data_IF_052642917072
#
_entry.id   IF_052642917072
#
_cell.length_a   1.000
_cell.length_b   1.000
_cell.length_c   1.000
_cell.angle_alpha   90.00
_cell.angle_beta   90.00
_cell.angle_gamma   90.00
#
_symmetry.space_group_name_H-M   'P 1'
#
loop_
_entity.id
_entity.type
_entity.pdbx_description
1 polymer ?
#
# COMPACT_ATOMS: atom_id res chain seq x y z
N UNK A 1 26.02 15.43 -1.22
CA UNK A 1 24.39 15.68 -2.05
C UNK A 1 24.63 13.92 -2.81
N UNK A 2 23.74 13.18 -2.20
CA UNK A 2 24.25 11.59 -2.13
C UNK A 2 23.92 11.67 -4.07
N UNK A 3 25.45 10.64 -4.32
CA UNK A 3 25.29 10.80 -6.00
C UNK A 3 24.68 9.73 -6.42
N UNK A 4 23.56 8.58 -5.28
CA UNK A 4 22.50 7.81 -6.09
C UNK A 4 21.23 8.49 -6.11
N UNK A 5 20.86 9.15 -5.36
CA UNK A 5 20.03 10.00 -5.58
C UNK A 5 20.10 11.00 -6.56
N UNK A 6 21.04 11.83 -6.76
CA UNK A 6 21.33 12.70 -7.84
C UNK A 6 20.94 11.46 -8.81
N UNK A 7 21.46 10.53 -9.46
CA UNK A 7 21.19 9.24 -10.56
C UNK A 7 20.04 8.92 -11.05
N UNK A 8 19.09 8.54 -9.41
CA UNK A 8 17.71 8.32 -9.72
C UNK A 8 16.81 9.64 -9.94
N UNK A 9 17.21 10.92 -9.66
CA UNK A 9 16.22 12.19 -9.97
C UNK A 9 16.80 12.46 -11.48
N UNK A 10 17.70 12.39 -11.97
CA UNK A 10 18.14 12.39 -13.39
C UNK A 10 17.01 11.17 -14.36
N UNK A 11 17.20 9.84 -13.85
CA UNK A 11 16.00 9.08 -14.70
C UNK A 11 15.00 9.00 -14.49
N UNK A 12 14.35 9.21 -12.87
CA UNK A 12 13.73 10.10 -12.68
C UNK A 12 12.79 11.08 -13.91
N UNK A 13 13.28 12.45 -14.22
CA UNK A 13 13.15 13.40 -14.88
C UNK A 13 13.36 12.64 -16.34
N UNK A 14 14.50 12.18 -16.49
CA UNK A 14 14.22 11.82 -18.17
C UNK A 14 13.23 10.41 -18.48
N UNK A 15 12.46 10.24 -17.89
CA UNK A 15 11.07 9.28 -17.76
C UNK A 15 10.12 9.98 -17.77
N UNK A 16 9.71 10.73 -17.05
CA UNK A 16 8.78 11.84 -17.27
C UNK A 16 9.00 12.66 -18.62
N UNK A 17 9.80 12.91 -18.87
CA UNK A 17 10.03 13.80 -20.23
C UNK A 17 9.96 12.70 -21.30
N UNK A 18 9.92 11.45 -21.56
CA UNK A 18 9.94 10.69 -22.57
C UNK A 18 8.44 10.53 -22.26
N UNK A 19 7.75 9.84 -20.93
CA UNK A 19 6.40 10.16 -20.91
C UNK A 19 5.34 10.80 -21.29
N UNK A 20 5.98 12.18 -21.15
CA UNK A 20 5.06 13.49 -21.25
C UNK A 20 4.80 13.47 -22.80
N UNK A 21 5.49 12.47 -23.62
CA UNK A 21 5.57 13.06 -25.23
C UNK A 21 4.66 11.69 -26.39
N UNK A 22 4.18 10.50 -24.92
CA UNK A 22 3.70 9.37 -25.43
C UNK A 22 2.30 9.45 -25.86
N UNK A 23 1.68 8.95 -27.26
CA UNK A 23 0.63 9.22 -27.44
C UNK A 23 -0.45 8.72 -26.27
N UNK A 24 -0.02 7.83 -25.92
CA UNK A 24 -1.34 7.34 -24.68
C UNK A 24 -1.09 7.66 -23.46
N UNK A 25 -0.48 9.03 -23.67
CA UNK A 25 0.28 9.65 -22.09
C UNK A 25 -1.50 10.24 -21.26
N UNK A 26 -2.18 10.63 -22.22
CA UNK A 26 -3.64 10.97 -21.50
C UNK A 26 -4.40 9.29 -21.44
N UNK A 27 -4.68 7.97 -22.02
CA UNK A 27 -4.68 7.19 -20.83
C UNK A 27 -4.27 6.64 -20.03
N UNK A 28 -2.98 6.99 -19.71
CA UNK A 28 -2.07 6.79 -18.48
C UNK A 28 -2.79 7.18 -17.18
N UNK A 29 -2.80 9.23 -17.80
CA UNK A 29 -3.66 9.73 -16.77
C UNK A 29 -4.72 9.17 -16.26
N UNK A 30 -5.83 9.00 -17.39
CA UNK A 30 -7.25 8.97 -17.15
C UNK A 30 -7.13 7.40 -16.49
N UNK A 31 -6.24 6.65 -16.47
CA UNK A 31 -6.48 5.13 -15.65
C UNK A 31 -5.71 5.18 -14.36
N UNK A 32 -4.77 5.87 -13.88
CA UNK A 32 -4.16 6.15 -12.77
C UNK A 32 -5.17 7.77 -11.75
N UNK A 33 -5.54 8.35 -12.15
CA UNK A 33 -6.35 9.96 -11.33
C UNK A 33 -7.76 9.92 -11.74
N UNK A 34 -8.56 8.94 -12.88
CA UNK A 34 -9.67 8.91 -12.94
C UNK A 34 -10.11 9.77 -14.07
N UNK A 35 -10.85 10.22 -14.98
CA UNK A 35 -11.58 11.08 -16.22
C UNK A 35 -11.75 12.41 -15.45
N UNK A 36 -11.96 12.95 -14.45
CA UNK A 36 -12.92 13.92 -14.38
C UNK A 36 -11.71 14.59 -13.57
N UNK A 37 -10.73 15.21 -13.31
CA UNK A 37 -9.29 15.64 -13.06
C UNK A 37 -9.43 16.80 -13.81
N UNK A 38 -8.95 17.89 -13.69
CA UNK A 38 -8.22 19.65 -14.47
C UNK A 38 -7.76 19.14 -15.59
N UNK A 39 -8.23 18.94 -16.79
CA UNK A 39 -7.46 18.64 -18.14
C UNK A 39 -6.48 19.54 -18.13
N UNK A 40 -6.85 20.86 -18.06
CA UNK A 40 -6.09 21.77 -18.22
C UNK A 40 -4.74 22.48 -17.52
N UNK A 41 -4.81 21.85 -16.16
CA UNK A 41 -3.83 21.65 -15.65
C UNK A 41 -2.92 20.61 -15.66
N UNK A 42 -3.67 19.41 -15.94
CA UNK A 42 -2.22 18.47 -16.38
C UNK A 42 -1.62 18.51 -17.52
N UNK A 43 -2.27 19.12 -18.73
CA UNK A 43 -1.77 19.78 -19.86
C UNK A 43 -0.75 20.39 -19.72
N UNK A 44 -0.57 21.32 -18.65
CA UNK A 44 0.47 22.68 -18.28
C UNK A 44 1.93 21.55 -17.44
N UNK A 45 1.68 20.81 -17.09
CA UNK A 45 2.39 19.74 -16.08
C UNK A 45 3.20 19.00 -17.22
N UNK A 46 2.52 18.31 -18.54
CA UNK A 46 2.93 17.69 -19.53
C UNK A 46 4.09 18.59 -20.50
N UNK A 47 3.24 19.69 -20.34
CA UNK A 47 3.95 20.72 -21.90
C UNK A 47 5.42 20.66 -20.57
N UNK A 48 5.41 21.18 -19.41
CA UNK A 48 6.72 21.55 -18.47
C UNK A 48 7.40 20.16 -18.51
N UNK A 49 7.16 18.94 -18.45
CA UNK A 49 7.92 18.00 -18.28
C UNK A 49 8.65 17.35 -20.14
N UNK A 50 7.62 17.74 -20.88
CA UNK A 50 8.29 17.84 -22.43
C UNK A 50 9.43 19.04 -22.47
N UNK A 51 9.51 20.35 -22.14
CA UNK A 51 10.24 21.05 -22.02
C UNK A 51 11.59 20.56 -21.11
N UNK A 52 11.08 19.54 -20.41
CA UNK A 52 12.51 19.05 -19.63
C UNK A 52 12.60 20.31 -18.69
N UNK A 53 11.56 20.93 -17.99
CA UNK A 53 11.26 22.05 -16.97
C UNK A 53 10.44 20.75 -16.04
N UNK A 54 11.25 20.81 -14.82
CA UNK A 54 11.25 19.70 -13.58
C UNK A 54 10.96 21.16 -12.12
N UNK A 55 11.00 22.30 -12.73
CA UNK A 55 10.73 23.24 -11.42
C UNK A 55 9.45 23.29 -10.28
N UNK A 56 8.35 22.75 -11.38
CA UNK A 56 7.38 22.63 -10.59
C UNK A 56 7.10 21.42 -9.28
N UNK A 57 7.95 20.44 -9.70
CA UNK A 57 7.99 19.26 -8.95
C UNK A 57 8.39 19.63 -7.08
N UNK A 58 7.57 18.77 -6.69
CA UNK A 58 7.99 18.67 -5.12
C UNK A 58 9.45 18.89 -4.88
N UNK A 59 9.85 19.98 -3.75
CA UNK A 59 11.56 19.25 -2.76
C UNK A 59 11.34 18.10 -2.41
N UNK A 60 12.50 17.68 -2.22
CA UNK A 60 12.77 16.71 -1.35
C UNK A 60 13.51 17.12 -0.47
N UNK A 61 13.22 16.37 0.80
CA UNK A 61 13.54 16.21 2.01
C UNK A 61 14.04 14.89 2.60
N UNK A 62 15.28 14.41 3.23
CA UNK A 62 15.64 13.05 3.54
C UNK A 62 15.03 13.10 5.05
N UNK A 63 14.35 12.51 5.56
CA UNK A 63 14.05 11.94 7.14
C UNK A 63 14.64 11.03 7.78
N UNK A 64 14.65 10.98 8.58
CA UNK A 64 15.25 9.87 9.24
C UNK A 64 13.90 8.58 9.31
N UNK A 65 13.82 7.07 9.14
CA UNK A 65 13.61 6.39 9.17
C UNK A 65 12.50 6.01 9.38
N UNK A 66 12.55 6.40 10.78
CA UNK A 66 11.77 6.09 12.00
C UNK A 66 10.56 7.43 11.69
N UNK A 67 10.55 8.38 11.26
CA UNK A 67 9.84 9.77 11.27
C UNK A 67 8.83 9.17 9.93
N UNK A 68 9.16 8.28 8.77
CA UNK A 68 8.09 7.87 7.70
C UNK A 68 7.41 6.62 8.42
N UNK A 69 7.96 6.02 9.59
CA UNK A 69 6.83 4.44 10.01
C UNK A 69 7.52 3.64 9.32
N UNK A 70 8.79 3.18 8.61
CA UNK A 70 8.73 1.82 7.56
C UNK A 70 8.55 2.41 6.26
N UNK A 71 8.10 3.20 5.58
CA UNK A 71 7.55 3.70 4.73
C UNK A 71 8.53 4.28 3.85
N UNK A 72 9.09 4.05 2.46
CA UNK A 72 10.46 4.27 1.72
C UNK A 72 9.96 5.68 1.58
N UNK A 73 8.96 6.61 0.71
CA UNK A 73 8.99 7.86 0.74
C UNK A 73 7.39 8.13 0.83
N UNK A 74 7.14 9.73 1.03
CA UNK A 74 5.87 9.96 1.58
C UNK A 74 5.70 11.40 0.85
N UNK A 75 4.38 11.81 0.03
CA UNK A 75 4.20 12.93 -0.94
C UNK A 75 3.69 14.17 0.74
N UNK A 76 3.47 14.76 1.02
CA UNK A 76 2.82 15.85 1.76
C UNK A 76 2.16 17.04 1.10
N UNK A 77 1.08 17.21 0.63
CA UNK A 77 0.54 18.31 -0.10
C UNK A 77 0.72 19.17 0.73
N UNK A 78 0.49 19.43 1.97
CA UNK A 78 0.86 20.97 2.81
C UNK A 78 1.92 21.49 2.58
N UNK A 79 2.72 20.84 2.83
CA UNK A 79 4.47 21.10 2.82
C UNK A 79 4.77 21.63 1.24
N UNK A 80 3.89 20.61 0.28
CA UNK A 80 4.06 20.54 -1.11
C UNK A 80 5.72 19.73 -1.01
N UNK A 81 5.84 18.74 -0.44
CA UNK A 81 7.25 17.85 0.14
C UNK A 81 7.34 16.57 -0.26
N UNK A 82 8.31 16.09 -1.01
CA UNK A 82 8.92 14.59 -1.16
C UNK A 82 9.46 14.54 0.12
N UNK A 83 9.28 13.76 1.29
CA UNK A 83 10.16 13.11 2.02
C UNK A 83 10.45 11.28 1.85
N UNK A 84 11.66 11.35 2.05
CA UNK A 84 12.43 9.90 1.72
C UNK A 84 13.26 9.61 3.11
N UNK A 85 12.89 8.49 3.06
CA UNK A 85 13.85 7.64 4.31
C UNK A 85 15.38 7.37 3.98
N UNK A 86 15.97 7.89 5.13
CA UNK A 86 17.41 7.69 5.11
C UNK A 86 18.12 6.43 5.05
N UNK A 87 17.57 5.59 5.41
CA UNK A 87 17.96 4.07 5.37
C UNK A 87 17.63 3.89 4.08
N UNK A 88 16.34 4.13 3.40
CA UNK A 88 16.28 3.70 1.80
C UNK A 88 16.78 4.20 1.00
N UNK A 89 17.33 5.53 1.52
CA UNK A 89 18.53 5.98 0.18
C UNK A 89 19.47 5.68 0.23
N UNK A 90 20.25 5.21 1.61
CA UNK A 90 21.35 4.47 1.72
C UNK A 90 21.28 3.17 0.82
N UNK A 91 20.22 2.30 0.97
CA UNK A 91 20.62 0.97 0.39
C UNK A 91 19.85 0.58 -0.62
N UNK A 92 19.18 1.63 -1.59
CA UNK A 92 18.10 1.65 -2.80
C UNK A 92 19.11 1.94 -3.89
N UNK A 93 18.61 0.60 -4.55
CA UNK A 93 19.89 1.11 -6.11
C UNK A 93 19.06 2.30 -6.83
N UNK A 94 19.41 3.08 -7.68
CA UNK A 94 18.68 3.74 -8.40
C UNK A 94 17.22 3.66 -9.07
N UNK A 95 16.88 2.35 -9.60
CA UNK A 95 15.74 1.77 -10.29
C UNK A 95 15.10 2.07 -9.01
N UNK A 96 14.86 1.36 -7.85
CA UNK A 96 14.09 1.42 -6.77
C UNK A 96 13.48 2.44 -6.38
N UNK A 97 14.80 3.41 -6.47
CA UNK A 97 14.80 4.75 -6.38
C UNK A 97 13.90 5.61 -7.01
N UNK A 98 13.90 5.02 -8.49
CA UNK A 98 12.82 5.82 -9.66
C UNK A 98 11.75 5.60 -9.26
N UNK A 99 11.47 4.44 -8.66
CA UNK A 99 9.69 3.79 -8.81
C UNK A 99 9.08 4.40 -7.56
N UNK A 100 10.06 4.77 -5.85
CA UNK A 100 8.97 5.41 -5.30
C UNK A 100 9.12 7.21 -5.60
N UNK A 101 10.40 7.28 -6.28
CA UNK A 101 10.10 9.14 -6.83
C UNK A 101 8.86 9.08 -7.69
N UNK A 102 8.67 8.10 -9.08
CA UNK A 102 7.36 8.56 -9.14
C UNK A 102 6.15 8.26 -8.71
N UNK A 103 6.27 7.31 -8.09
CA UNK A 103 4.88 7.35 -7.36
C UNK A 103 4.69 8.63 -5.88
N UNK A 104 5.58 9.18 -5.59
CA UNK A 104 5.49 10.43 -4.53
C UNK A 104 5.00 11.46 -6.01
N UNK A 105 5.28 11.80 -7.02
CA UNK A 105 5.42 12.16 -7.91
C UNK A 105 3.61 12.17 -8.20
N UNK A 106 3.26 11.04 -8.31
CA UNK A 106 1.98 10.94 -8.93
C UNK A 106 1.19 11.54 -7.64
N UNK A 107 0.96 11.01 -6.43
CA UNK A 107 0.25 12.17 -5.31
C UNK A 107 0.77 13.54 -5.58
N UNK A 108 1.48 14.05 -5.89
CA UNK A 108 1.91 15.42 -6.31
C UNK A 108 1.13 15.52 -7.42
N UNK A 109 0.84 14.58 -8.39
CA UNK A 109 0.12 14.92 -9.82
C UNK A 109 -1.86 15.36 -9.86
N UNK A 110 -1.79 14.18 -8.44
CA UNK A 110 -3.38 14.19 -8.55
C UNK A 110 -3.97 15.69 -7.44
N UNK A 111 -2.81 15.69 -6.33
CA UNK A 111 -3.08 16.71 -5.51
C UNK A 111 -2.87 18.46 -6.44
N UNK A 112 -2.80 18.25 -7.68
CA UNK A 112 -2.44 19.23 -8.49
C UNK A 112 -4.01 19.59 -9.20
N UNK A 113 -4.18 18.27 -9.45
CA UNK A 113 -5.23 18.06 -11.23
C UNK A 113 -6.88 17.81 -10.46
N UNK A 114 -6.79 17.26 -9.40
CA UNK A 114 -8.19 17.09 -8.25
C UNK A 114 -8.46 18.00 -7.08
N UNK A 115 -9.56 18.42 -7.16
CA UNK A 115 -10.13 19.23 -6.27
C UNK A 115 -10.61 18.30 -4.88
N UNK A 116 -10.88 17.25 -5.41
CA UNK A 116 -11.33 16.25 -4.08
C UNK A 116 -10.04 15.09 -4.22
N UNK A 117 -9.65 15.04 -3.35
CA UNK A 117 -8.07 13.78 -3.26
C UNK A 117 -9.10 12.36 -3.75
N UNK A 118 -8.40 11.99 -4.60
CA UNK A 118 -8.81 10.59 -5.14
C UNK A 118 -8.20 9.59 -4.08
N UNK A 119 -9.82 8.58 -3.51
CA UNK A 119 -9.33 8.33 -2.17
C UNK A 119 -8.38 6.59 -2.66
N UNK A 120 -7.37 6.71 -3.61
CA UNK A 120 -6.99 5.24 -3.94
C UNK A 120 -4.85 5.57 -4.14
N UNK A 121 -4.58 4.38 -4.66
CA UNK A 121 -2.82 4.57 -4.73
C UNK A 121 -2.93 4.88 -6.00
N UNK A 122 -3.14 6.14 -6.72
CA UNK A 122 -3.09 6.64 -8.13
C UNK A 122 -1.29 7.11 -8.39
N UNK A 123 -0.50 7.35 -6.61
CA UNK A 123 0.68 7.43 -6.85
C UNK A 123 1.48 6.23 -7.67
N UNK A 124 0.96 4.69 -7.46
CA UNK A 124 1.91 3.37 -8.03
C UNK A 124 1.21 3.07 -8.94
N UNK A 125 -0.10 3.46 -9.22
CA UNK A 125 -0.87 3.27 -10.52
C UNK A 125 0.07 3.98 -11.75
N UNK A 126 0.60 5.20 -11.09
CA UNK A 126 0.89 6.06 -12.25
C UNK A 126 2.61 5.93 -12.38
N UNK A 127 3.39 5.61 -11.16
CA UNK A 127 4.74 4.66 -10.98
C UNK A 127 4.54 3.57 -11.98
N UNK A 128 3.42 2.59 -12.06
CA UNK A 128 3.89 1.42 -12.94
C UNK A 128 3.97 1.43 -14.33
N UNK A 129 2.49 2.62 -14.55
CA UNK A 129 2.25 3.03 -16.36
C UNK A 129 3.11 3.84 -16.72
N UNK A 130 4.04 4.94 -16.24
CA UNK A 130 5.30 5.75 -16.24
C UNK A 130 6.39 4.71 -16.73
N UNK A 131 6.58 3.67 -16.17
CA UNK A 131 7.80 2.39 -16.28
C UNK A 131 7.89 1.26 -17.37
N UNK A 132 6.15 1.31 -17.92
CA UNK A 132 6.26 0.97 -18.86
C UNK A 132 5.24 -0.79 -18.52
N UNK A 133 5.16 -0.47 -17.11
CA UNK A 133 4.52 -2.06 -16.56
C UNK A 133 2.87 -2.22 -16.89
N UNK A 134 2.69 -3.07 -17.07
CA UNK A 134 1.30 -3.61 -17.64
C UNK A 134 0.69 -4.07 -16.28
N UNK A 135 -0.32 -3.19 -15.88
CA UNK A 135 -1.32 -3.93 -14.88
C UNK A 135 -2.89 -4.86 -15.33
N UNK A 136 -2.68 -5.98 -14.90
CA UNK A 136 -4.17 -6.83 -15.15
C UNK A 136 -5.44 -6.01 -14.53
N UNK A 137 -6.47 -6.81 -14.64
CA UNK A 137 -7.52 -5.75 -14.27
C UNK A 137 -7.60 -6.03 -12.27
N UNK A 138 -6.95 -7.28 -12.02
CA UNK A 138 -6.82 -7.86 -10.95
C UNK A 138 -6.14 -6.66 -9.59
N UNK A 139 -4.76 -6.58 -10.34
CA UNK A 139 -3.88 -5.63 -9.54
C UNK A 139 -4.39 -4.37 -9.77
N UNK A 140 -4.76 -3.34 -10.93
CA UNK A 140 -5.38 -2.55 -11.31
C UNK A 140 -6.52 -2.51 -10.12
N UNK A 141 -7.02 -3.27 -9.92
CA UNK A 141 -8.28 -3.34 -8.59
C UNK A 141 -7.77 -3.34 -7.66
N UNK A 142 -7.13 -3.88 -7.38
CA UNK A 142 -6.20 -4.25 -5.98
C UNK A 142 -5.36 -2.56 -5.74
N UNK A 143 -4.89 -2.03 -6.45
CA UNK A 143 -4.14 -0.63 -6.44
C UNK A 143 -5.70 0.20 -6.23
N UNK A 144 -6.51 0.17 -6.74
CA UNK A 144 -7.64 1.42 -6.63
C UNK A 144 -8.60 0.98 -5.31
N UNK A 145 -8.01 0.07 -4.55
CA UNK A 145 -9.14 0.23 -3.73
C UNK A 145 -7.89 0.00 -2.21
N UNK A 146 -6.71 0.39 -2.11
CA UNK A 146 -5.78 0.75 -1.01
C UNK A 146 -6.16 2.10 -1.28
N UNK A 147 -5.91 2.81 0.56
CA UNK A 147 -5.93 4.28 0.64
C UNK A 147 -4.91 4.44 1.66
N UNK A 148 -3.99 5.31 1.14
CA UNK A 148 -2.86 5.31 1.45
C UNK A 148 -2.34 7.08 2.16
N UNK A 149 -3.28 7.34 2.81
CA UNK A 149 -3.04 8.44 3.68
C UNK A 149 -2.55 8.24 5.48
N UNK A 150 -1.39 8.68 5.53
CA UNK A 150 -0.68 9.02 6.98
C UNK A 150 -0.47 9.83 7.26
N UNK A 151 -0.18 9.56 8.88
CA UNK A 151 0.76 11.05 9.46
C UNK A 151 1.97 11.12 9.75
N UNK A 152 2.74 12.08 9.87
CA UNK A 152 4.29 11.88 10.11
C UNK A 152 4.43 13.03 10.94
N UNK A 153 5.00 13.04 12.06
CA UNK A 153 5.60 14.44 12.92
C UNK A 153 6.73 14.53 12.35
N UNK A 154 7.19 16.04 11.55
CA UNK A 154 8.27 16.66 11.29
C UNK A 154 8.54 17.60 12.29
N UNK A 155 9.47 17.94 12.59
CA UNK A 155 10.19 18.95 13.93
C UNK A 155 8.65 19.36 14.97
N UNK A 156 8.13 18.45 15.37
CA UNK A 156 7.15 18.68 15.94
C UNK A 156 6.10 19.00 15.57
N UNK A 157 5.99 18.93 13.95
CA UNK A 157 4.53 19.40 13.55
C UNK A 157 3.62 18.32 12.90
N UNK A 158 2.34 17.83 13.08
CA UNK A 158 1.76 16.88 12.68
C UNK A 158 1.54 17.02 11.47
N UNK A 159 1.98 16.18 9.86
CA UNK A 159 1.59 16.11 8.28
C UNK A 159 1.16 15.49 8.12
N UNK A 160 0.01 15.32 7.36
CA UNK A 160 -0.62 14.26 6.52
C UNK A 160 0.28 13.83 5.32
N UNK A 161 0.71 13.02 5.36
CA UNK A 161 0.45 12.74 3.78
C UNK A 161 0.42 11.32 3.50
N UNK A 162 0.24 11.78 2.10
CA UNK A 162 0.50 9.36 1.31
C UNK A 162 1.40 9.34 1.54
N UNK A 163 1.23 7.91 1.37
CA UNK A 163 2.38 6.98 2.26
C UNK A 163 2.23 5.23 1.21
N UNK A 164 3.16 5.04 0.49
CA UNK A 164 3.46 3.81 -0.21
C UNK A 164 2.30 2.67 1.37
N UNK A 165 1.37 2.22 0.87
CA UNK A 165 0.33 0.52 2.21
C UNK A 165 1.03 -0.22 2.07
N UNK A 166 0.44 -0.44 2.98
CA UNK A 166 1.45 -1.79 4.05
C UNK A 166 1.03 -3.12 3.28
N UNK A 167 0.62 -3.46 2.20
CA UNK A 167 0.66 -4.67 1.20
C UNK A 167 1.55 -5.65 0.90
N UNK A 168 1.32 -6.86 1.26
CA UNK A 168 2.16 -7.90 0.78
C UNK A 168 1.90 -8.31 -0.23
N UNK A 169 2.95 -9.46 -0.64
CA UNK A 169 2.50 -10.44 -2.00
C UNK A 169 1.59 -11.72 -1.47
N UNK A 170 1.41 -12.52 -2.59
CA UNK A 170 1.28 -13.98 -2.46
C UNK A 170 2.46 -14.97 -1.61
N UNK A 171 3.97 -14.77 -1.26
CA UNK A 171 5.04 -15.27 -0.60
C UNK A 171 4.65 -14.90 0.61
N UNK A 172 6.03 -14.93 1.26
CA UNK A 172 6.16 -15.24 3.14
C UNK A 172 6.52 -13.51 3.06
N UNK A 173 5.74 -12.67 3.57
CA UNK A 173 6.16 -11.49 4.26
C UNK A 173 6.43 -10.91 5.59
N UNK A 174 7.17 -9.56 5.55
CA UNK A 174 7.60 -9.56 6.91
C UNK A 174 7.38 -8.14 6.91
N UNK A 175 6.21 -7.77 7.38
CA UNK A 175 5.38 -6.20 7.55
C UNK A 175 5.60 -5.51 9.15
N UNK A 176 5.88 -4.62 8.75
CA UNK A 176 6.06 -3.43 10.32
C UNK A 176 5.88 -2.01 9.75
N UNK A 177 4.26 -1.68 10.54
CA UNK A 177 3.66 -0.78 10.33
C UNK A 177 4.33 0.63 11.27
N UNK A 178 3.67 1.65 11.21
CA UNK A 178 3.97 2.84 11.35
C UNK A 178 3.29 3.12 13.19
N UNK A 179 3.66 4.41 13.22
CA UNK A 179 3.07 5.07 14.73
C UNK A 179 1.67 5.50 14.90
N UNK A 180 0.90 5.42 13.54
CA UNK A 180 -0.38 6.21 13.41
C UNK A 180 -1.24 4.59 12.75
N UNK A 181 -2.60 5.14 12.63
CA UNK A 181 -3.48 3.96 12.33
C UNK A 181 -3.25 3.34 10.85
N UNK A 182 -2.89 2.61 10.78
CA UNK A 182 -2.78 1.60 9.88
C UNK A 182 -3.43 0.70 9.13
N UNK A 183 -3.50 0.32 7.67
CA UNK A 183 -4.56 -0.45 7.26
C UNK A 183 -3.14 -1.18 6.48
N UNK A 184 -3.44 -2.75 6.91
CA UNK A 184 -2.04 -3.83 6.66
C UNK A 184 -2.53 -4.97 6.03
N UNK A 185 -2.31 -5.24 5.06
CA UNK A 185 -2.88 -6.73 4.15
C UNK A 185 -1.89 -7.62 3.56
N UNK A 186 -1.59 -8.31 4.28
CA UNK A 186 0.04 -8.80 3.60
C UNK A 186 -0.62 -10.34 2.67
N UNK A 187 -1.60 -10.08 2.17
CA UNK A 187 -2.19 -11.56 1.27
C UNK A 187 -1.97 -12.68 1.90
N UNK A 188 -1.53 -13.56 0.86
CA UNK A 188 -0.77 -15.22 1.30
C UNK A 188 0.40 -15.48 1.14
N UNK A 189 0.32 -16.51 1.94
CA UNK A 189 1.81 -16.75 2.49
C UNK A 189 1.81 -16.98 4.36
N UNK A 190 3.05 -17.18 4.57
CA UNK A 190 3.32 -17.10 6.09
C UNK A 190 3.86 -16.31 6.58
N UNK A 191 3.11 -15.08 6.89
CA UNK A 191 3.72 -14.01 7.02
C UNK A 191 3.56 -13.06 8.25
N UNK A 192 4.23 -12.69 8.65
CA UNK A 192 5.01 -11.91 10.31
C UNK A 192 4.14 -10.55 10.08
N UNK A 193 3.21 -10.01 10.74
CA UNK A 193 2.22 -8.24 10.76
C UNK A 193 3.05 -7.95 11.88
N UNK A 194 3.70 -6.13 11.65
CA UNK A 194 3.20 -5.85 13.35
C UNK A 194 2.88 -4.47 12.91
N UNK A 195 1.34 -4.13 13.72
CA UNK A 195 0.98 -2.82 13.28
C UNK A 195 1.37 -1.33 14.01
N UNK A 196 2.45 -1.96 14.84
CA UNK A 196 3.34 -0.39 15.68
C UNK A 196 2.08 -0.03 16.74
N UNK A 197 1.84 1.42 16.33
CA UNK A 197 1.20 1.74 17.44
C UNK A 197 -0.06 2.49 16.86
N UNK A 198 -1.18 2.77 17.11
CA UNK A 198 -2.16 3.27 16.37
C UNK A 198 -3.52 2.28 16.75
N UNK A 199 -4.57 2.50 15.67
CA UNK A 199 -6.27 1.64 15.83
C UNK A 199 -5.90 1.16 14.55
N UNK A 200 -4.61 -0.14 14.67
CA UNK A 200 -4.23 -0.70 13.28
C UNK A 200 -5.22 -2.06 12.80
N UNK A 201 -5.57 -2.06 11.33
CA UNK A 201 -6.60 -2.89 10.94
C UNK A 201 -5.81 -3.75 10.20
N UNK A 202 -6.05 -5.08 10.36
CA UNK A 202 -5.70 -6.01 9.66
C UNK A 202 -6.54 -6.98 8.99
N UNK A 203 -6.16 -6.29 7.26
CA UNK A 203 -7.08 -7.22 6.58
C UNK A 203 -6.65 -8.73 5.60
N UNK A 204 -7.85 -9.73 5.87
CA UNK A 204 -7.24 -11.62 5.46
C UNK A 204 -8.11 -11.70 4.72
N UNK A 205 -7.92 -12.11 3.58
CA UNK A 205 -9.12 -12.75 2.57
C UNK A 205 -8.59 -14.44 1.87
N UNK A 206 -9.27 -15.49 2.55
CA UNK A 206 -8.98 -16.43 2.78
C UNK A 206 -9.91 -17.26 1.82
N UNK A 207 -10.64 -16.33 1.21
CA UNK A 207 -11.85 -17.09 0.30
C UNK A 207 -11.65 -17.71 -1.05
N UNK A 208 -9.95 -18.05 -1.41
CA UNK A 208 -9.68 -18.86 -2.56
C UNK A 208 -9.28 -20.39 -1.59
N UNK A 209 -9.30 -20.86 -0.10
CA UNK A 209 -9.00 -21.72 0.96
C UNK A 209 -10.32 -22.82 0.39
N UNK A 210 -10.18 -23.70 -0.28
CA UNK A 210 -11.10 -24.79 -0.31
C UNK A 210 -11.11 -26.09 0.32
N UNK A 211 -10.07 -26.01 1.42
CA UNK A 211 -9.64 -27.54 1.94
C UNK A 211 -10.72 -27.69 3.21
N UNK A 212 -11.45 -28.87 2.81
CA UNK A 212 -12.72 -29.17 3.27
C UNK A 212 -12.14 -30.45 4.69
N UNK A 213 -10.81 -30.86 4.37
CA UNK A 213 -10.29 -31.86 5.82
C UNK A 213 -11.17 -33.12 5.69
N UNK A 214 -11.27 -34.18 4.96
CA UNK A 214 -12.11 -35.52 5.54
C UNK A 214 -11.42 -36.13 6.64
N UNK A 215 -11.84 -36.40 7.45
CA UNK A 215 -11.75 -37.89 8.84
C UNK A 215 -11.04 -37.39 9.82
N UNK A 216 -11.43 -36.86 11.02
CA UNK A 216 -10.84 -37.46 12.36
C UNK A 216 -9.51 -36.94 12.52
N UNK A 217 -9.11 -35.99 11.94
CA UNK A 217 -7.92 -34.85 12.72
C UNK A 217 -8.51 -33.94 12.76
N UNK A 218 -8.48 -32.97 13.77
CA UNK A 218 -9.16 -31.53 14.00
C UNK A 218 -8.23 -30.51 13.78
N UNK A 219 -8.68 -30.39 12.22
CA UNK A 219 -7.87 -29.06 11.61
C UNK A 219 -9.10 -28.10 11.87
N UNK A 220 -9.27 -27.48 12.97
CA UNK A 220 -9.97 -26.55 13.19
C UNK A 220 -8.90 -25.28 12.63
N UNK A 221 -9.79 -23.90 12.23
CA UNK A 221 -9.28 -22.55 12.81
C UNK A 221 -9.56 -22.87 14.03
N UNK A 222 -8.84 -22.96 14.75
CA UNK A 222 -8.39 -22.19 16.57
C UNK A 222 -7.82 -20.96 16.26
N UNK A 223 -8.69 -19.75 16.39
CA UNK A 223 -8.43 -18.54 16.36
C UNK A 223 -8.08 -17.84 18.11
N UNK A 224 -7.22 -18.67 18.62
CA UNK A 224 -7.05 -18.26 19.97
C UNK A 224 -5.46 -17.16 20.12
N UNK A 225 -6.46 -15.67 20.30
CA UNK A 225 -5.74 -14.79 20.77
C UNK A 225 -4.54 -14.63 21.90
N UNK A 226 -4.34 -16.03 22.12
CA UNK A 226 -2.82 -16.30 22.84
C UNK A 226 -1.67 -16.49 22.15
N UNK A 227 -1.86 -16.71 20.52
CA UNK A 227 -0.76 -16.62 19.91
C UNK A 227 -0.72 -15.42 19.03
N UNK A 228 -2.22 -14.60 19.08
CA UNK A 228 -1.85 -13.52 17.62
C UNK A 228 -1.73 -14.36 16.34
N UNK A 229 -2.48 -15.15 15.84
CA UNK A 229 -2.28 -15.89 14.41
C UNK A 229 -3.50 -16.76 13.91
N UNK A 230 -3.59 -15.93 12.26
CA UNK A 230 -4.21 -16.72 12.11
C UNK A 230 -3.64 -17.48 10.56
N UNK A 231 -4.78 -19.11 10.22
CA UNK A 231 -4.20 -19.88 9.23
C UNK A 231 -5.46 -20.40 9.04
N UNK A 232 -4.98 -20.55 7.57
CA UNK A 232 -5.91 -21.41 6.54
C UNK A 232 -5.19 -22.27 5.52
N UNK A 233 -6.11 -23.35 5.46
CA UNK A 233 -5.11 -24.41 4.79
C UNK A 233 -5.74 -24.44 3.50
N UNK A 234 -5.00 -25.04 2.76
CA UNK A 234 -5.16 -25.66 0.99
C UNK A 234 -4.98 -26.97 1.14
N UNK A 235 -4.36 -27.65 1.89
CA UNK A 235 -4.09 -29.09 1.83
C UNK A 235 -3.73 -29.50 3.42
N UNK A 236 -3.17 -30.60 4.02
CA UNK A 236 -2.76 -31.38 4.69
C UNK A 236 -0.84 -30.53 4.84
N UNK A 237 -0.28 -29.87 3.81
CA UNK A 237 0.83 -29.41 3.74
C UNK A 237 0.73 -28.02 3.13
N UNK A 238 0.10 -27.34 3.08
CA UNK A 238 -0.16 -26.10 2.33
C UNK A 238 -1.10 -24.78 3.40
N UNK A 239 -0.28 -24.29 3.85
CA UNK A 239 -1.51 -22.95 4.66
C UNK A 239 -1.17 -21.45 4.07
N UNK A 240 -1.78 -20.65 4.13
CA UNK A 240 -2.08 -19.68 4.59
C UNK A 240 -1.96 -19.14 6.09
N UNK A 241 -0.99 -18.62 6.29
CA UNK A 241 -0.81 -18.24 7.93
C UNK A 241 -0.50 -16.56 7.94
N UNK A 242 -1.11 -15.76 8.90
CA UNK A 242 -0.29 -14.30 9.74
C UNK A 242 0.05 -14.68 11.13
N UNK A 243 0.78 -14.01 11.34
CA UNK A 243 1.30 -13.97 12.95
C UNK A 243 1.38 -12.30 12.66
N UNK A 244 0.55 -11.88 14.04
CA UNK A 244 0.48 -10.49 13.91
C UNK A 244 0.70 -10.03 15.57
N UNK A 245 0.97 -8.70 15.74
CA UNK A 245 1.37 -7.81 16.81
C UNK A 245 0.73 -6.38 16.68
N UNK A 246 0.61 -5.97 17.69
CA UNK A 246 -0.33 -4.95 17.68
C UNK A 246 -1.13 -4.09 16.39
N UNK A 247 -2.63 -4.57 16.84
CA UNK A 247 -3.49 -4.79 15.51
C UNK A 247 -5.03 -5.08 16.30
N UNK A 248 -5.73 -3.90 16.26
CA UNK A 248 -6.52 -3.59 17.14
C UNK A 248 -8.27 -4.04 16.63
N UNK A 249 -8.24 -3.79 15.28
CA UNK A 249 -9.26 -4.76 14.38
C UNK A 249 -8.74 -5.19 12.87
N UNK A 250 -9.41 -6.08 12.95
CA UNK A 250 -9.71 -7.35 11.97
C UNK A 250 -10.70 -6.68 10.54
N UNK A 251 -10.33 -7.16 9.84
CA UNK A 251 -11.25 -7.29 8.22
C UNK A 251 -11.52 -8.70 7.76
N UNK A 252 -12.04 -9.68 8.33
CA UNK A 252 -11.66 -11.16 7.93
C UNK A 252 -12.47 -11.45 6.83
N UNK A 253 -12.83 -12.30 5.78
CA UNK A 253 -13.40 -13.21 4.84
C UNK A 253 -12.74 -14.58 4.73
N UNK A 254 -13.50 -15.47 5.62
CA UNK A 254 -13.17 -16.84 5.68
C UNK A 254 -12.84 -17.75 4.45
N UNK A 255 -12.96 -18.66 4.65
CA UNK A 255 -13.14 -19.53 3.44
C UNK A 255 -14.12 -20.54 2.88
N UNK A 256 -13.87 -21.21 2.45
CA UNK A 256 -15.08 -21.83 1.25
C UNK A 256 -16.23 -23.31 2.04
N UNK A 257 -15.64 -23.79 3.79
CA UNK A 257 -15.60 -24.23 4.39
C UNK A 257 -15.39 -24.05 5.54
N UNK A 258 -16.32 -24.99 6.48
CA UNK A 258 -16.75 -24.81 7.98
C UNK A 258 -15.81 -24.22 8.73
N UNK A 259 -15.67 -22.67 9.15
CA UNK A 259 -15.07 -21.81 9.60
C UNK A 259 -15.10 -21.68 11.16
N UNK A 260 -14.06 -21.22 12.18
CA UNK A 260 -14.11 -21.63 13.26
C UNK A 260 -13.23 -19.77 13.99
N UNK A 261 -13.42 -18.65 13.70
CA UNK A 261 -13.40 -17.32 13.52
C UNK A 261 -13.41 -17.39 14.72
N UNK A 262 -12.25 -16.72 15.56
CA UNK A 262 -12.35 -16.24 16.94
C UNK A 262 -11.53 -14.64 17.11
N UNK A 263 -12.09 -13.13 17.60
CA UNK A 263 -11.39 -12.06 17.22
C UNK A 263 -10.98 -11.33 18.96
N UNK A 264 -10.20 -10.54 18.83
CA UNK A 264 -10.29 -9.84 20.10
C UNK A 264 -11.29 -8.55 20.27
N UNK A 265 -10.95 -8.02 21.17
CA UNK A 265 -12.14 -7.05 21.55
C UNK A 265 -11.78 -5.85 20.42
N UNK A 266 -12.68 -5.09 19.95
CA UNK A 266 -12.32 -4.46 18.45
C UNK A 266 -13.46 -4.24 17.63
N UNK A 267 -13.50 -3.28 16.57
CA UNK A 267 -14.71 -2.75 15.88
C UNK A 267 -14.70 -3.79 14.02
N UNK A 268 -14.73 -4.98 14.88
CA UNK A 268 -14.15 -6.54 14.13
C UNK A 268 -15.00 -6.34 12.90
N UNK A 269 -14.82 -6.71 11.49
CA UNK A 269 -15.64 -7.04 10.43
C UNK A 269 -15.35 -8.59 9.72
N UNK A 270 -16.28 -9.22 10.13
CA UNK A 270 -15.64 -10.93 9.96
C UNK A 270 -17.04 -11.52 9.22
N UNK A 271 -16.72 -11.65 7.30
CA UNK A 271 -17.40 -12.61 6.91
C UNK A 271 -16.80 -14.50 7.02
N UNK A 272 -17.94 -14.94 7.55
CA UNK A 272 -17.48 -16.41 7.46
C UNK A 272 -17.11 -17.40 6.09
N UNK A 273 -17.84 -16.81 5.24
CA UNK A 273 -17.55 -17.26 3.29
C UNK A 273 -18.78 -18.51 3.33
N UNK A 274 -18.35 -19.23 2.91
CA UNK A 274 -19.55 -20.55 2.92
C UNK A 274 -19.22 -21.53 3.96
N UNK A 275 -19.98 -22.51 4.27
CA UNK A 275 -20.16 -23.39 5.52
C UNK A 275 -20.86 -22.86 6.67
N UNK A 276 -20.24 -23.94 7.12
CA UNK A 276 -21.22 -23.60 8.65
C UNK A 276 -20.59 -23.02 10.12
N UNK A 277 -20.10 -21.89 9.83
CA UNK A 277 -19.34 -21.30 10.60
C UNK A 277 -19.49 -20.80 11.88
N UNK A 278 -18.69 -20.58 12.79
CA UNK A 278 -19.02 -20.32 14.30
C UNK A 278 -17.63 -18.90 13.80
N UNK A 279 -18.54 -18.16 14.76
CA UNK A 279 -17.91 -16.94 14.68
C UNK A 279 -18.08 -16.20 16.06
N UNK A 280 -17.05 -15.37 16.70
CA UNK A 280 -16.86 -15.09 17.71
C UNK A 280 -16.00 -13.63 18.09
N UNK A 281 -16.89 -12.62 17.45
CA UNK A 281 -15.93 -11.37 17.37
C UNK A 281 -16.07 -10.45 18.99
N UNK A 282 -15.22 -9.84 19.64
CA UNK A 282 -15.35 -9.23 20.61
C UNK A 282 -16.13 -8.15 20.64
N UNK A 283 -17.57 -8.21 20.79
CA UNK A 283 -19.00 -7.36 20.81
C UNK A 283 -18.26 -5.93 21.97
N UNK A 284 -18.51 -5.15 21.76
CA UNK A 284 -18.30 -3.67 21.72
C UNK A 284 -18.32 -3.32 23.95
#
# INVERSE_FOLDING_TARGET
MNTILNSALTLTYNQLSAFSGLDNFWQVFDTAFGTQYNRSVAEILRLQWLSGDFSQLPQIEILDSSILGGANGAYASSTNKIYLSVNFVATATPETLVGTLLEEIGHFVDAQINQIDTPRDEGAIFAALVQGESLDSGTLQALKAEDDHATITVNGEVIQVEQQNFTGTNGNDTITGTSGDDTISPLRGIDTVDGGAGDDLLILDYSSNNYSGVSNYYYFIILYSLASSFVASYNSSSYDQVTYSNIERFQITGTAVDDSITTGSGNDNITGGLGNDTISGGGK
#
